data_IF_369472658758
#
_entry.id   IF_369472658758
#
_cell.length_a   1.000
_cell.length_b   1.000
_cell.length_c   1.000
_cell.angle_alpha   90.00
_cell.angle_beta   90.00
_cell.angle_gamma   90.00
#
_symmetry.space_group_name_H-M   'P 1'
#
loop_
_entity.id
_entity.type
_entity.pdbx_description
1 polymer ?
#
# COMPACT_ATOMS: atom_id res chain seq x y z
N UNK A 1 6.45 26.50 16.41
CA UNK A 1 5.29 26.50 16.44
C UNK A 1 4.31 25.81 17.07
N UNK A 2 3.09 25.94 17.84
CA UNK A 2 2.24 25.24 18.24
C UNK A 2 1.30 24.23 17.07
N UNK A 3 1.34 23.09 17.26
CA UNK A 3 0.39 22.20 16.45
C UNK A 3 -1.02 22.25 17.48
N UNK A 4 -1.82 22.99 16.75
CA UNK A 4 -2.79 22.91 17.38
C UNK A 4 -4.25 21.48 16.39
N UNK A 5 -5.07 21.23 17.96
CA UNK A 5 -6.06 20.10 17.46
C UNK A 5 -7.05 20.45 16.62
N UNK A 6 -6.79 19.13 15.27
CA UNK A 6 -7.83 19.10 14.62
C UNK A 6 -7.95 17.97 13.62
N UNK A 7 -8.26 16.89 13.46
CA UNK A 7 -8.27 15.77 12.79
C UNK A 7 -6.51 15.01 12.88
N UNK A 8 -6.72 13.99 14.00
CA UNK A 8 -5.21 13.59 13.83
C UNK A 8 -5.37 12.00 13.46
N UNK A 9 -4.43 11.72 12.89
CA UNK A 9 -4.29 10.16 12.56
C UNK A 9 -2.99 9.53 14.15
N UNK A 10 -3.50 9.06 14.91
CA UNK A 10 -2.29 8.31 16.08
C UNK A 10 -3.79 7.42 16.47
N UNK A 11 -3.44 6.35 16.34
CA UNK A 11 -2.68 6.10 18.33
C UNK A 11 -2.54 4.67 18.39
N UNK A 12 -1.76 4.25 19.08
CA UNK A 12 -1.92 2.77 19.91
C UNK A 12 -1.24 2.94 21.43
N UNK A 13 -0.28 4.12 21.83
CA UNK A 13 -0.28 4.97 22.96
C UNK A 13 -0.14 6.38 22.52
N UNK A 14 -0.91 7.16 23.00
CA UNK A 14 -0.29 8.61 23.63
C UNK A 14 0.82 9.06 23.52
N UNK A 15 1.46 10.06 22.39
CA UNK A 15 2.04 10.64 22.56
C UNK A 15 2.93 11.61 21.49
N UNK A 16 2.43 11.29 19.87
CA UNK A 16 2.41 11.63 18.83
C UNK A 16 1.81 12.29 17.99
N UNK A 17 2.20 13.46 17.29
CA UNK A 17 0.87 13.76 16.09
C UNK A 17 1.60 13.98 14.91
N UNK A 18 0.27 13.51 14.49
CA UNK A 18 0.78 13.15 12.80
C UNK A 18 -0.79 13.85 12.11
N UNK A 19 -0.63 14.87 11.32
CA UNK A 19 -1.72 15.42 10.82
C UNK A 19 -1.99 15.16 9.11
N UNK A 20 -2.49 15.02 8.19
CA UNK A 20 -2.74 14.97 6.94
C UNK A 20 -3.40 16.36 6.31
N UNK A 21 -3.05 17.07 5.97
CA UNK A 21 -3.64 18.00 4.82
C UNK A 21 -3.77 17.55 3.26
N UNK A 22 -5.13 17.76 3.11
CA UNK A 22 -5.50 18.08 1.66
C UNK A 22 -5.34 19.62 1.07
N UNK A 23 -4.44 20.29 1.86
CA UNK A 23 -4.11 21.56 1.08
C UNK A 23 -2.44 21.87 1.28
N UNK A 24 -2.20 22.68 -0.14
CA UNK A 24 -0.84 23.15 -0.06
C UNK A 24 0.26 23.44 1.01
N UNK A 25 1.47 22.90 1.76
CA UNK A 25 2.44 23.12 2.45
C UNK A 25 2.97 23.96 1.59
N UNK A 26 2.65 25.43 1.57
CA UNK A 26 4.07 26.26 1.40
C UNK A 26 4.93 26.88 2.67
N UNK A 27 6.18 26.51 1.91
CA UNK A 27 7.30 27.12 3.05
C UNK A 27 7.91 28.56 2.82
N UNK A 28 7.24 28.94 1.84
CA UNK A 28 7.14 30.56 1.52
C UNK A 28 6.05 31.13 0.74
N UNK A 29 5.88 32.12 0.26
CA UNK A 29 4.75 32.70 -0.78
C UNK A 29 5.33 32.07 -2.25
N UNK A 30 4.18 31.40 -3.00
CA UNK A 30 4.63 30.93 -4.14
C UNK A 30 5.80 29.90 -4.44
N UNK A 31 6.35 29.25 -2.95
CA UNK A 31 7.19 28.12 -3.13
C UNK A 31 6.43 27.15 -1.87
N UNK A 32 5.48 26.13 -2.71
CA UNK A 32 4.48 24.95 -2.32
C UNK A 32 4.75 23.84 -2.26
N UNK A 33 5.75 23.36 -2.90
CA UNK A 33 6.53 21.70 -3.38
C UNK A 33 6.91 21.11 -2.27
N UNK A 34 6.69 21.57 -0.74
CA UNK A 34 6.62 20.95 0.47
C UNK A 34 5.78 19.69 0.60
N UNK A 35 5.76 18.74 0.64
CA UNK A 35 4.87 17.79 0.90
C UNK A 35 4.86 17.24 2.61
N UNK A 36 5.54 17.90 3.20
CA UNK A 36 5.42 17.49 4.87
C UNK A 36 6.57 18.42 5.35
N UNK A 37 6.88 18.29 6.76
CA UNK A 37 7.42 19.11 7.33
C UNK A 37 7.42 18.78 8.88
N UNK A 38 8.93 18.37 9.22
CA UNK A 38 9.23 17.67 10.83
C UNK A 38 10.06 18.23 11.36
N UNK A 39 10.52 18.52 12.81
CA UNK A 39 11.45 19.33 13.08
C UNK A 39 12.52 18.01 13.69
N UNK A 40 13.98 18.25 13.36
CA UNK A 40 14.94 16.95 13.62
C UNK A 40 15.20 16.61 15.00
N UNK A 41 15.21 15.49 15.24
CA UNK A 41 15.66 14.67 16.45
C UNK A 41 14.74 14.85 17.68
N UNK A 42 13.77 14.95 17.44
CA UNK A 42 12.78 15.59 18.46
C UNK A 42 11.57 14.12 18.80
N UNK A 43 11.84 12.79 18.33
CA UNK A 43 11.15 12.05 19.04
C UNK A 43 10.61 11.64 20.18
N UNK A 44 11.70 11.92 21.46
CA UNK A 44 10.65 11.64 22.13
C UNK A 44 10.81 13.29 23.10
N UNK A 45 10.78 14.20 22.34
CA UNK A 45 10.46 15.76 22.93
C UNK A 45 8.79 15.70 22.94
N UNK A 46 8.31 15.80 24.35
CA UNK A 46 6.75 15.70 24.03
C UNK A 46 5.57 16.84 23.26
N UNK A 47 6.84 18.22 22.99
CA UNK A 47 6.29 19.24 22.41
C UNK A 47 6.52 19.98 20.56
N UNK A 48 7.71 18.45 20.32
CA UNK A 48 7.79 18.93 19.16
C UNK A 48 7.88 17.25 18.18
N UNK A 49 8.07 16.32 18.96
CA UNK A 49 7.38 15.39 18.27
C UNK A 49 6.12 15.20 17.24
N UNK A 50 6.53 15.64 16.26
CA UNK A 50 5.35 15.81 15.20
C UNK A 50 5.79 15.91 14.14
N UNK A 51 4.60 15.44 13.18
CA UNK A 51 5.45 15.57 11.52
C UNK A 51 3.53 16.60 11.14
N UNK A 52 4.05 16.87 9.92
CA UNK A 52 2.52 17.58 9.07
C UNK A 52 3.42 16.80 7.76
N UNK A 53 2.14 16.34 7.17
CA UNK A 53 2.25 15.65 5.62
C UNK A 53 0.81 16.27 5.11
N UNK A 54 1.39 16.60 3.64
CA UNK A 54 0.28 16.62 2.78
C UNK A 54 -0.18 15.62 1.89
N UNK A 55 -1.41 15.02 2.37
CA UNK A 55 -2.07 13.95 1.05
C UNK A 55 -2.32 14.10 -0.11
N UNK A 56 -0.95 13.34 -0.38
CA UNK A 56 -1.14 12.92 -1.94
C UNK A 56 -1.48 11.77 -2.69
N UNK A 57 -2.33 10.82 -1.48
CA UNK A 57 -2.78 9.49 -1.94
C UNK A 57 -2.16 8.53 -1.25
N UNK A 58 -2.09 7.29 -2.07
CA UNK A 58 -0.87 6.55 -1.14
C UNK A 58 0.48 6.27 -1.00
N UNK A 59 0.94 7.36 -1.84
CA UNK A 59 2.49 7.91 -1.90
C UNK A 59 2.65 8.81 -0.69
N UNK A 60 1.52 9.23 0.42
CA UNK A 60 2.08 9.92 1.46
C UNK A 60 2.66 9.10 2.44
N UNK A 61 2.56 7.90 2.18
CA UNK A 61 3.70 6.70 3.05
C UNK A 61 4.84 7.39 3.14
N UNK A 62 5.49 7.36 1.63
CA UNK A 62 6.92 7.94 1.13
C UNK A 62 7.17 9.27 2.06
N UNK A 63 6.01 10.53 1.98
CA UNK A 63 6.51 11.98 2.84
C UNK A 63 5.81 11.03 4.29
N UNK A 64 5.45 10.31 4.84
CA UNK A 64 5.33 9.97 6.51
C UNK A 64 6.57 9.27 6.93
N UNK A 65 7.47 8.79 5.98
CA UNK A 65 8.90 7.91 6.41
C UNK A 65 9.68 8.87 6.20
N UNK A 66 9.94 9.73 5.34
CA UNK A 66 10.67 11.10 5.13
C UNK A 66 10.72 12.01 6.33
N UNK A 67 9.82 12.51 6.70
CA UNK A 67 9.19 13.16 8.12
C UNK A 67 9.66 12.73 9.19
N UNK A 68 9.63 10.94 9.37
CA UNK A 68 9.82 10.48 10.69
C UNK A 68 11.75 10.55 10.25
N UNK A 69 11.87 9.99 9.43
CA UNK A 69 13.50 10.44 9.20
C UNK A 69 13.84 11.37 9.44
N UNK A 70 13.62 12.97 9.45
CA UNK A 70 13.59 13.91 10.34
C UNK A 70 13.39 14.23 11.73
N UNK A 71 12.20 13.39 12.11
CA UNK A 71 12.10 12.90 13.80
C UNK A 71 13.03 12.52 14.26
N UNK A 72 13.53 11.02 13.61
CA UNK A 72 14.92 10.44 14.51
C UNK A 72 15.96 11.07 13.81
N UNK A 73 16.46 12.16 13.69
CA UNK A 73 17.79 13.09 13.54
C UNK A 73 18.03 12.82 12.04
N UNK A 74 17.39 12.39 11.32
CA UNK A 74 18.05 11.73 9.90
C UNK A 74 18.19 13.15 8.98
N UNK A 75 19.08 14.09 8.64
CA UNK A 75 19.06 15.04 7.62
C UNK A 75 18.64 14.58 6.19
N UNK A 76 18.65 15.67 5.41
CA UNK A 76 18.65 14.94 3.88
C UNK A 76 20.04 14.47 3.33
N UNK A 77 19.98 13.60 2.55
CA UNK A 77 21.48 13.25 1.96
C UNK A 77 22.51 13.93 1.34
N UNK A 78 21.89 15.43 1.11
CA UNK A 78 23.07 16.13 0.11
C UNK A 78 23.42 17.07 1.43
N UNK A 79 22.85 17.09 2.61
CA UNK A 79 23.73 17.71 3.60
C UNK A 79 25.44 17.63 3.91
N UNK A 80 26.30 18.45 4.18
CA UNK A 80 27.45 18.19 4.33
C UNK A 80 27.57 17.05 5.25
N UNK A 81 26.99 16.84 6.33
CA UNK A 81 26.78 15.74 7.39
C UNK A 81 27.01 14.60 6.77
N UNK A 82 26.34 14.48 5.57
CA UNK A 82 26.35 13.39 4.99
C UNK A 82 27.25 12.64 4.19
N UNK A 83 27.93 13.82 3.92
CA UNK A 83 29.62 13.39 2.83
C UNK A 83 30.25 12.77 3.39
N UNK A 84 30.47 12.65 4.71
CA UNK A 84 31.23 11.24 5.22
C UNK A 84 31.29 9.77 5.21
N UNK A 85 29.71 9.25 4.95
CA UNK A 85 29.04 8.47 4.96
C UNK A 85 28.62 7.66 3.69
N UNK A 86 28.50 8.38 2.63
CA UNK A 86 28.26 8.86 0.79
C UNK A 86 28.71 9.90 0.32
N UNK A 87 29.28 9.38 -1.02
CA UNK A 87 28.85 10.19 -2.32
C UNK A 87 27.15 10.53 -2.30
N UNK A 88 27.12 11.60 -2.76
CA UNK A 88 25.62 11.48 -3.70
C UNK A 88 25.78 11.22 -5.40
N UNK A 89 24.74 10.11 -5.11
CA UNK A 89 24.87 9.34 -6.51
C UNK A 89 23.83 10.26 -7.40
N UNK A 90 23.75 10.47 -8.46
CA UNK A 90 22.21 11.89 -9.27
C UNK A 90 21.44 10.69 -9.87
N UNK A 91 22.13 9.17 -9.80
CA UNK A 91 21.14 8.34 -10.45
C UNK A 91 20.54 7.38 -9.04
N UNK A 92 20.65 7.51 -7.94
CA UNK A 92 20.27 6.60 -6.79
C UNK A 92 19.79 7.89 -5.84
N UNK A 93 18.36 8.03 -5.78
CA UNK A 93 18.09 8.51 -4.27
C UNK A 93 17.10 8.01 -3.63
N UNK A 94 17.40 8.18 -2.05
CA UNK A 94 17.18 7.36 -1.32
C UNK A 94 15.36 8.41 -0.50
N UNK A 95 14.98 7.73 0.50
CA UNK A 95 13.86 8.18 1.13
C UNK A 95 14.02 9.61 1.45
N UNK A 96 15.59 10.13 1.97
CA UNK A 96 15.61 11.65 2.64
C UNK A 96 16.49 12.21 1.77
N UNK A 97 16.50 12.12 0.30
CA UNK A 97 16.34 12.95 -0.89
C UNK A 97 15.75 13.91 -0.54
N UNK A 98 15.85 15.80 -0.99
CA UNK A 98 15.04 16.31 -0.43
C UNK A 98 14.12 16.75 -1.72
N UNK A 99 14.17 15.89 -2.17
CA UNK A 99 13.04 16.41 -3.82
C UNK A 99 12.88 14.59 -4.14
N UNK A 100 11.57 14.37 -4.72
CA UNK A 100 11.17 13.41 -5.19
C UNK A 100 10.91 13.43 -6.79
N UNK A 101 11.99 12.63 -7.50
CA UNK A 101 12.91 13.05 -8.59
C UNK A 101 12.74 11.59 -9.84
N UNK A 102 13.19 11.80 -10.65
CA UNK A 102 13.30 10.81 -11.47
C UNK A 102 13.97 9.30 -11.14
N UNK A 103 14.85 9.26 -10.09
CA UNK A 103 15.88 8.78 -9.45
C UNK A 103 15.57 8.10 -8.20
N UNK A 104 14.53 8.55 -7.86
CA UNK A 104 14.15 8.14 -6.23
C UNK A 104 13.61 7.26 -6.13
N UNK A 105 14.17 6.01 -5.37
CA UNK A 105 13.73 4.36 -4.63
C UNK A 105 13.00 5.06 -2.87
N UNK A 106 11.88 5.16 -3.48
CA UNK A 106 11.52 5.74 -1.68
C UNK A 106 11.02 4.41 -0.82
N UNK A 107 11.42 3.34 -1.56
CA UNK A 107 11.39 2.01 -0.77
C UNK A 107 13.10 1.86 0.30
N UNK A 108 13.93 2.83 -0.25
CA UNK A 108 15.41 2.07 0.57
C UNK A 108 16.12 3.72 1.46
N UNK A 109 16.39 3.19 2.18
CA UNK A 109 17.68 3.94 3.43
C UNK A 109 18.89 4.05 2.49
N UNK A 110 19.47 5.47 3.17
CA UNK A 110 20.85 5.55 2.06
C UNK A 110 21.64 5.13 3.51
N UNK A 111 23.36 5.02 3.27
CA UNK A 111 24.13 4.75 3.84
C UNK A 111 24.29 5.85 4.88
N UNK A 112 24.05 7.23 4.62
CA UNK A 112 24.06 7.98 5.65
C UNK A 112 22.92 8.32 6.88
N UNK A 113 21.68 8.23 6.23
CA UNK A 113 20.36 7.79 6.83
C UNK A 113 20.81 7.07 7.88
N UNK A 114 21.18 5.60 7.68
CA UNK A 114 21.24 4.64 8.85
C UNK A 114 22.17 4.68 9.60
N UNK A 115 23.19 5.72 9.50
CA UNK A 115 24.46 6.03 10.39
C UNK A 115 24.30 6.98 11.09
N UNK A 116 23.01 7.93 10.61
CA UNK A 116 22.67 8.74 11.39
C UNK A 116 21.63 8.44 12.36
N UNK A 117 20.65 7.65 12.00
CA UNK A 117 19.66 6.67 13.16
C UNK A 117 20.54 6.14 13.82
N UNK A 118 21.40 5.08 13.45
CA UNK A 118 22.51 4.51 14.43
C UNK A 118 23.09 5.14 15.62
N UNK A 119 23.57 6.88 15.05
CA UNK A 119 23.56 7.41 16.35
C UNK A 119 22.99 8.19 16.98
N UNK A 120 21.94 8.56 16.59
CA UNK A 120 20.66 8.93 17.55
C UNK A 120 19.93 7.95 18.46
N UNK A 121 19.91 6.44 17.53
CA UNK A 121 20.20 5.66 18.65
C UNK A 121 20.73 5.49 19.85
N UNK A 122 22.42 5.82 19.51
CA UNK A 122 23.28 5.22 20.33
C UNK A 122 23.44 6.26 21.48
N UNK A 123 23.38 7.89 20.72
CA UNK A 123 23.80 9.09 21.77
C UNK A 123 22.47 9.18 22.91
N UNK A 124 22.66 8.98 23.70
CA UNK A 124 21.65 9.14 24.90
C UNK A 124 20.61 8.29 25.45
N UNK A 125 21.00 7.22 26.11
CA UNK A 125 19.52 6.31 26.88
C UNK A 125 18.80 6.89 26.93
N UNK A 126 18.92 8.62 27.81
CA UNK A 126 18.10 8.70 28.07
C UNK A 126 16.96 9.97 27.25
N UNK A 127 17.11 10.09 26.31
CA UNK A 127 16.20 11.19 25.40
C UNK A 127 15.71 10.06 24.18
N UNK A 128 16.34 8.85 23.85
CA UNK A 128 15.60 7.85 23.46
C UNK A 128 14.96 6.43 23.88
N UNK A 129 14.62 7.17 25.93
CA UNK A 129 14.31 6.01 26.40
C UNK A 129 12.34 5.73 26.25
N UNK A 130 11.92 6.79 25.27
CA UNK A 130 10.76 6.88 25.52
C UNK A 130 10.36 5.83 23.74
N UNK A 131 10.97 5.44 23.06
CA UNK A 131 10.46 4.10 22.27
C UNK A 131 11.31 2.55 22.43
N UNK A 132 10.98 2.32 23.72
CA UNK A 132 11.88 1.26 24.30
C UNK A 132 10.45 0.45 24.77
N UNK A 133 9.46 1.01 25.67
CA UNK A 133 8.18 0.80 25.66
C UNK A 133 7.21 -0.32 25.14
N UNK A 134 6.83 -0.97 25.60
CA UNK A 134 5.95 -1.60 24.08
C UNK A 134 4.61 -1.57 24.54
N UNK A 135 4.03 -1.12 23.72
CA UNK A 135 2.70 -0.50 23.30
C UNK A 135 1.20 -0.96 24.18
N UNK A 136 1.03 -0.64 25.07
CA UNK A 136 0.05 -1.63 25.44
C UNK A 136 -1.38 -2.01 24.78
N UNK A 137 -1.63 -1.45 23.64
CA UNK A 137 -2.72 -2.22 22.68
C UNK A 137 -2.27 -2.78 21.75
N UNK A 138 -2.44 -3.91 21.62
CA UNK A 138 -1.31 -4.83 20.48
C UNK A 138 -2.38 -4.92 19.20
N UNK A 139 -3.83 -4.47 19.61
CA UNK A 139 -4.86 -4.52 18.69
C UNK A 139 -5.31 -4.26 17.45
N UNK A 140 -4.02 -3.18 17.28
CA UNK A 140 -4.23 -2.63 15.79
C UNK A 140 -3.06 -3.35 15.23
N UNK A 141 -1.55 -3.88 15.82
CA UNK A 141 -0.14 -4.38 15.31
C UNK A 141 -0.93 -5.85 14.69
N UNK A 142 -1.75 -6.55 15.16
CA UNK A 142 -2.19 -7.83 14.64
C UNK A 142 -2.33 -7.66 13.24
N UNK A 143 -3.71 -6.40 13.34
CA UNK A 143 -4.33 -6.47 11.93
C UNK A 143 -3.28 -5.66 10.76
N UNK A 144 -2.35 -5.24 11.15
CA UNK A 144 -1.49 -4.63 10.15
C UNK A 144 -0.81 -5.27 9.29
N UNK A 145 -0.24 -6.71 9.24
CA UNK A 145 0.11 -7.26 8.74
C UNK A 145 -1.03 -9.05 8.17
N UNK A 146 -2.13 -8.59 8.28
CA UNK A 146 -2.95 -9.37 7.50
C UNK A 146 -3.25 -8.81 6.35
N UNK A 147 -3.01 -7.02 6.28
CA UNK A 147 -3.82 -6.63 4.80
C UNK A 147 -2.58 -6.72 4.01
N UNK A 148 -3.45 -7.32 2.43
CA UNK A 148 -2.69 -7.42 1.50
C UNK A 148 -2.05 -5.76 1.18
N UNK A 149 -1.14 -6.19 0.30
CA UNK A 149 -0.65 -5.55 -0.51
C UNK A 149 -1.34 -4.11 -0.57
N UNK A 150 -1.26 -2.44 -0.91
CA UNK A 150 -2.52 -1.67 -1.13
C UNK A 150 -2.45 -1.34 -2.83
N UNK A 151 -1.59 -1.87 -3.61
CA UNK A 151 -1.90 -1.89 -5.29
C UNK A 151 -3.07 -3.32 -4.97
N UNK A 152 -3.20 -4.30 -4.52
CA UNK A 152 -4.33 -4.87 -3.96
C UNK A 152 -5.47 -4.72 -3.71
N UNK A 153 -5.16 -3.84 -3.04
CA UNK A 153 -6.94 -3.11 -2.03
C UNK A 153 -7.19 -2.09 -3.29
N UNK A 154 -6.38 -1.31 -3.66
CA UNK A 154 -6.67 -0.28 -4.86
C UNK A 154 -6.47 -0.07 -6.12
N UNK A 155 -7.75 -0.33 -7.33
CA UNK A 155 -6.88 -0.23 -8.53
C UNK A 155 -5.82 0.41 -9.08
N UNK A 156 -5.33 0.82 -10.26
CA UNK A 156 -4.58 1.87 -10.60
C UNK A 156 -5.14 3.02 -11.17
N UNK A 157 -6.86 3.13 -11.61
CA UNK A 157 -7.22 4.29 -11.64
C UNK A 157 -7.82 5.22 -10.08
N UNK A 158 -8.07 4.02 -8.88
CA UNK A 158 -8.05 4.87 -7.86
C UNK A 158 -7.13 5.38 -7.11
N UNK A 159 -5.63 4.84 -7.39
CA UNK A 159 -4.29 5.48 -6.92
C UNK A 159 -4.56 7.07 -7.91
N UNK A 160 -4.63 6.87 -9.07
CA UNK A 160 -4.71 8.24 -10.12
C UNK A 160 -5.65 9.18 -9.63
N UNK A 161 -7.04 8.49 -8.65
CA UNK A 161 -7.60 9.60 -8.15
C UNK A 161 -7.39 10.30 -6.80
N UNK A 162 -6.64 9.25 -6.76
CA UNK A 162 -6.35 9.79 -5.21
C UNK A 162 -5.23 11.02 -5.09
N UNK A 163 -4.22 10.70 -6.51
CA UNK A 163 -3.24 12.48 -6.49
C UNK A 163 -3.82 13.42 -7.63
N UNK A 164 -4.92 12.93 -8.14
CA UNK A 164 -5.24 14.01 -9.38
C UNK A 164 -6.97 14.40 -9.20
N UNK A 165 -7.65 13.67 -8.51
CA UNK A 165 -9.12 13.82 -8.33
C UNK A 165 -9.90 12.73 -9.46
N UNK A 166 -11.02 12.53 -8.99
CA UNK A 166 -11.89 11.42 -9.42
C UNK A 166 -11.96 11.33 -11.07
N UNK A 167 -11.91 12.50 -11.87
CA UNK A 167 -11.75 12.00 -13.16
C UNK A 167 -10.45 11.70 -13.83
N UNK A 168 -9.67 11.31 -12.72
CA UNK A 168 -7.68 10.90 -13.36
C UNK A 168 -7.64 9.17 -13.29
N UNK A 169 -7.31 8.67 -14.75
CA UNK A 169 -7.55 7.57 -14.97
C UNK A 169 -6.00 6.97 -15.60
N UNK A 170 -5.39 5.88 -15.50
CA UNK A 170 -3.96 5.67 -15.74
C UNK A 170 -4.15 6.30 -17.61
N UNK A 171 -2.62 6.81 -17.52
CA UNK A 171 -2.62 7.44 -18.93
C UNK A 171 -1.94 6.26 -19.94
N UNK A 172 -2.49 5.82 -20.93
CA UNK A 172 -1.79 4.90 -21.59
C UNK A 172 -0.07 5.30 -22.23
N UNK A 173 0.01 4.13 -22.45
CA UNK A 173 1.79 3.66 -23.20
C UNK A 173 3.08 4.19 -21.85
N UNK A 174 2.73 4.60 -20.93
CA UNK A 174 4.00 5.01 -19.70
C UNK A 174 4.32 3.41 -19.23
N UNK A 175 5.07 3.36 -19.16
CA UNK A 175 6.02 1.87 -18.35
C UNK A 175 5.45 1.85 -16.83
N UNK A 176 4.87 0.58 -17.03
CA UNK A 176 3.96 0.09 -15.44
C UNK A 176 4.57 0.09 -14.55
N UNK A 177 4.33 0.26 -13.22
CA UNK A 177 4.60 0.24 -11.53
C UNK A 177 5.82 1.74 -11.55
N UNK A 178 7.00 1.61 -12.15
CA UNK A 178 7.75 2.81 -12.31
C UNK A 178 7.63 4.07 -12.17
N UNK A 179 6.53 4.53 -12.41
CA UNK A 179 5.68 5.73 -12.32
C UNK A 179 4.43 5.81 -12.64
N UNK A 180 3.34 6.35 -11.62
CA UNK A 180 2.35 6.58 -11.65
C UNK A 180 2.00 7.70 -12.83
N UNK A 181 1.36 7.42 -13.92
CA UNK A 181 1.15 8.35 -14.67
C UNK A 181 -0.23 8.54 -15.09
N UNK A 182 -0.85 9.59 -14.70
CA UNK A 182 -2.56 10.00 -14.87
C UNK A 182 -3.01 10.50 -15.75
N UNK A 183 -3.84 10.27 -17.17
CA UNK A 183 -4.35 11.20 -17.76
C UNK A 183 -5.73 12.11 -17.20
N UNK A 184 -6.18 13.12 -17.66
CA UNK A 184 -7.56 13.72 -17.68
C UNK A 184 -7.86 14.03 -18.67
N UNK A 185 -8.97 14.18 -19.51
CA UNK A 185 -9.33 14.48 -20.52
C UNK A 185 -10.07 15.49 -20.85
N UNK A 186 -10.76 16.45 -19.67
CA UNK A 186 -11.39 17.86 -19.51
C UNK A 186 -10.91 18.61 -18.35
N UNK A 187 -11.20 19.46 -19.21
CA UNK A 187 -10.62 20.91 -18.51
C UNK A 187 -9.06 21.51 -18.78
N UNK A 188 -8.53 22.06 -17.95
CA UNK A 188 -7.07 22.75 -17.76
C UNK A 188 -6.16 21.89 -17.79
N UNK A 189 -6.21 20.67 -17.11
CA UNK A 189 -5.21 20.14 -16.80
C UNK A 189 -4.91 18.51 -17.64
N UNK A 190 -5.91 19.07 -18.72
CA UNK A 190 -6.13 18.04 -20.43
C UNK A 190 -4.21 17.15 -20.34
N UNK A 191 -4.36 16.22 -20.34
CA UNK A 191 -2.93 15.25 -20.47
C UNK A 191 -2.80 14.54 -19.52
N UNK A 192 -1.08 13.87 -20.02
CA UNK A 192 -0.88 12.75 -18.79
C UNK A 192 0.34 13.60 -18.04
N UNK A 193 0.09 13.06 -16.86
CA UNK A 193 0.88 14.03 -15.68
C UNK A 193 1.45 13.25 -14.83
N UNK A 194 2.35 13.24 -14.11
CA UNK A 194 2.87 12.10 -12.55
C UNK A 194 3.41 13.16 -11.30
N UNK A 195 3.13 12.78 -10.51
CA UNK A 195 3.95 13.33 -8.84
C UNK A 195 5.51 12.48 -9.00
N UNK A 196 5.40 11.63 -10.20
CA UNK A 196 6.85 11.13 -10.03
C UNK A 196 7.17 9.67 -9.14
N UNK A 197 6.18 9.52 -8.26
CA UNK A 197 6.02 8.28 -7.59
C UNK A 197 5.65 6.91 -7.82
N UNK A 198 5.95 5.66 -7.70
CA UNK A 198 5.48 4.26 -8.36
C UNK A 198 3.98 3.90 -8.13
N UNK A 199 3.47 2.83 -8.97
CA UNK A 199 2.43 2.30 -8.86
C UNK A 199 2.36 1.71 -7.13
N UNK A 200 1.51 1.69 -6.11
CA UNK A 200 1.54 0.74 -5.11
C UNK A 200 1.84 -0.60 -5.43
N UNK A 201 3.06 -1.31 -4.51
CA UNK A 201 3.10 -2.68 -4.46
C UNK A 201 2.08 -3.64 -4.66
N UNK A 202 2.15 -4.41 -5.22
CA UNK A 202 0.87 -5.42 -5.59
C UNK A 202 -0.51 -5.01 -6.90
N UNK A 203 0.20 -3.84 -7.22
CA UNK A 203 -0.84 -3.62 -8.41
C UNK A 203 -0.71 -4.17 -9.45
N UNK A 204 -1.51 -4.89 -10.49
CA UNK A 204 -1.31 -5.64 -11.55
C UNK A 204 -0.81 -4.62 -12.58
N UNK A 205 0.06 -5.30 -12.93
CA UNK A 205 0.73 -5.08 -14.33
C UNK A 205 1.16 -5.39 -15.38
N UNK A 206 0.39 -6.93 -15.32
CA UNK A 206 1.17 -7.72 -16.67
C UNK A 206 0.05 -9.16 -16.10
N UNK A 207 -0.19 -10.11 -17.02
CA UNK A 207 -0.94 -11.69 -16.72
C UNK A 207 0.42 -12.66 -15.44
N UNK A 208 -0.20 -12.54 -14.35
CA UNK A 208 -0.21 -13.22 -13.16
C UNK A 208 1.67 -12.18 -12.79
N UNK A 209 1.56 -10.92 -13.01
CA UNK A 209 2.56 -10.19 -12.62
C UNK A 209 2.13 -9.17 -11.68
N UNK A 210 2.91 -8.44 -10.72
CA UNK A 210 2.46 -7.23 -9.43
C UNK A 210 3.53 -6.21 -9.99
N UNK A 211 3.23 -5.19 -9.20
CA UNK A 211 4.25 -4.03 -8.66
C UNK A 211 4.83 -4.33 -7.70
N UNK A 212 6.32 -4.36 -8.03
CA UNK A 212 6.71 -4.26 -6.07
C UNK A 212 8.23 -4.06 -6.75
N UNK A 213 8.08 -2.62 -5.63
CA UNK A 213 9.26 -1.54 -5.45
C UNK A 213 9.72 -1.39 -7.25
N UNK A 214 8.67 -0.78 -7.45
CA UNK A 214 8.29 0.09 -8.60
C UNK A 214 9.14 -0.93 -10.12
N UNK A 215 8.65 -2.31 -9.95
CA UNK A 215 9.27 -2.94 -11.08
C UNK A 215 7.72 -4.11 -11.32
N UNK A 216 7.41 -4.47 -12.81
CA UNK A 216 6.82 -5.46 -12.49
C UNK A 216 7.26 -6.93 -12.71
N UNK A 217 7.05 -7.67 -11.35
CA UNK A 217 7.92 -8.88 -11.51
C UNK A 217 6.27 -9.97 -11.20
N UNK A 218 6.66 -11.62 -11.71
CA UNK A 218 6.03 -12.33 -11.49
C UNK A 218 5.58 -12.23 -9.90
N UNK A 219 4.06 -12.91 -10.10
CA UNK A 219 3.74 -13.06 -8.54
C UNK A 219 4.37 -14.59 -8.28
N UNK A 220 5.12 -14.31 -6.99
CA UNK A 220 5.42 -15.85 -6.37
C UNK A 220 4.42 -16.80 -5.89
N UNK A 221 4.67 -18.09 -6.00
CA UNK A 221 3.52 -18.90 -5.49
C UNK A 221 3.04 -18.63 -3.83
N UNK A 222 3.73 -18.61 -3.38
CA UNK A 222 3.65 -17.84 -1.90
C UNK A 222 3.23 -16.41 -1.74
N UNK A 223 3.13 -15.75 -2.82
CA UNK A 223 2.39 -14.17 -2.55
C UNK A 223 0.87 -14.28 -3.68
N UNK A 224 0.78 -15.72 -4.33
CA UNK A 224 -0.32 -15.26 -5.03
C UNK A 224 -1.65 -15.08 -4.13
N UNK A 225 -2.52 -14.34 -3.70
CA UNK A 225 -3.64 -14.07 -3.13
C UNK A 225 -4.57 -15.73 -3.41
N UNK A 226 -4.42 -16.04 -1.88
CA UNK A 226 -5.20 -17.07 -1.77
C UNK A 226 -6.72 -16.83 -2.09
N UNK A 227 -6.95 -17.38 -3.24
CA UNK A 227 -8.39 -17.03 -3.89
C UNK A 227 -9.20 -18.81 -3.05
N UNK A 228 -10.37 -17.83 -1.78
CA UNK A 228 -10.97 -19.10 -2.09
C UNK A 228 -11.74 -19.64 -3.11
N UNK A 229 -11.45 -21.20 -3.17
CA UNK A 229 -11.96 -21.59 -4.42
C UNK A 229 -13.46 -21.30 -4.83
N UNK A 230 -13.75 -21.47 -6.12
CA UNK A 230 -15.53 -21.45 -5.97
C UNK A 230 -15.98 -22.54 -7.09
N UNK A 231 -16.89 -23.02 -6.78
CA UNK A 231 -17.41 -24.33 -7.63
C UNK A 231 -17.65 -23.89 -9.17
N UNK A 232 -17.63 -24.87 -10.01
CA UNK A 232 -17.26 -24.89 -11.30
C UNK A 232 -18.48 -25.18 -11.68
N UNK A 233 -18.95 -25.45 -12.81
CA UNK A 233 -20.22 -25.49 -13.71
C UNK A 233 -20.70 -27.19 -13.52
N UNK A 234 -22.16 -27.56 -13.10
CA UNK A 234 -22.01 -28.71 -13.12
C UNK A 234 -21.76 -29.42 -14.45
N UNK A 235 -21.01 -30.79 -14.30
CA UNK A 235 -20.90 -31.63 -15.46
C UNK A 235 -22.61 -31.97 -15.49
N UNK A 236 -22.16 -32.42 -16.81
CA UNK A 236 -23.68 -33.40 -17.46
C UNK A 236 -24.14 -34.01 -16.80
N UNK A 237 -25.11 -34.55 -16.19
CA UNK A 237 -25.70 -35.63 -15.88
C UNK A 237 -25.39 -36.86 -16.25
N UNK A 238 -25.06 -37.94 -14.90
CA UNK A 238 -24.54 -39.42 -15.29
C UNK A 238 -25.89 -40.34 -15.53
N UNK A 239 -25.30 -41.55 -16.22
CA UNK A 239 -26.79 -42.65 -16.45
C UNK A 239 -27.61 -42.47 -15.22
N UNK A 240 -28.67 -43.04 -15.38
CA UNK A 240 -30.10 -43.42 -14.51
C UNK A 240 -29.69 -44.76 -14.06
N UNK A 241 -29.69 -44.44 -12.31
CA UNK A 241 -29.00 -45.67 -11.49
C UNK A 241 -30.13 -47.14 -12.13
N UNK A 242 -31.11 -46.85 -12.77
CA UNK A 242 -31.96 -47.58 -13.39
C UNK A 242 -32.96 -47.46 -14.20
N UNK A 243 -32.99 -48.74 -15.41
CA UNK A 243 -33.73 -48.73 -16.11
C UNK A 243 -35.23 -48.40 -16.55
N UNK A 244 -35.90 -49.04 -15.29
CA UNK A 244 -37.22 -48.78 -15.02
C UNK A 244 -37.29 -48.88 -13.28
N UNK A 245 -39.00 -48.24 -12.75
CA UNK A 245 -39.21 -48.48 -12.01
C UNK A 245 -38.32 -47.13 -10.92
N UNK A 246 -38.17 -46.24 -11.29
CA UNK A 246 -37.95 -45.08 -10.58
C UNK A 246 -36.21 -45.38 -10.66
N UNK A 247 -35.30 -44.01 -10.82
CA UNK A 247 -34.05 -43.74 -10.53
C UNK A 247 -33.31 -42.65 -10.72
N UNK A 248 -32.09 -42.93 -10.18
CA UNK A 248 -31.50 -41.38 -9.72
C UNK A 248 -30.21 -40.77 -10.85
N UNK A 249 -30.37 -39.88 -11.04
CA UNK A 249 -29.02 -39.11 -11.60
C UNK A 249 -28.14 -38.27 -10.90
N UNK A 250 -26.73 -38.44 -11.28
CA UNK A 250 -25.78 -37.69 -10.35
C UNK A 250 -25.32 -36.83 -11.30
N UNK A 251 -25.06 -35.46 -10.99
CA UNK A 251 -23.99 -34.63 -11.26
C UNK A 251 -22.96 -34.47 -10.78
N UNK A 252 -21.71 -33.91 -11.40
CA UNK A 252 -20.31 -33.58 -10.10
C UNK A 252 -19.92 -31.84 -10.87
N UNK A 253 -19.88 -31.31 -9.82
CA UNK A 253 -18.55 -30.40 -10.02
C UNK A 253 -17.63 -30.05 -9.51
N UNK A 254 -16.64 -29.87 -9.62
CA UNK A 254 -15.39 -29.22 -9.58
C UNK A 254 -15.02 -28.06 -8.54
N UNK A 255 -14.27 -28.15 -7.46
CA UNK A 255 -14.31 -26.54 -7.30
C UNK A 255 -12.93 -25.93 -8.44
N UNK A 256 -13.03 -25.43 -9.22
CA UNK A 256 -12.16 -24.88 -10.13
C UNK A 256 -12.34 -23.21 -10.68
N UNK A 257 -13.19 -22.73 -10.51
CA UNK A 257 -13.48 -21.47 -10.93
C UNK A 257 -14.14 -20.30 -9.80
N UNK A 258 -12.73 -19.83 -9.36
CA UNK A 258 -11.50 -19.16 -9.19
C UNK A 258 -10.89 -21.10 -8.85
N UNK A 259 -9.82 -21.73 -9.21
CA UNK A 259 -9.04 -22.75 -8.51
C UNK A 259 -8.41 -22.30 -7.29
N UNK A 260 -8.81 -22.75 -6.22
CA UNK A 260 -7.76 -22.11 -5.43
C UNK A 260 -6.38 -23.33 -4.88
N UNK A 261 -5.04 -22.97 -4.70
CA UNK A 261 -4.15 -23.39 -4.81
C UNK A 261 -3.65 -24.28 -3.87
N UNK A 262 -5.01 -24.56 -2.65
CA UNK A 262 -5.12 -25.62 -1.56
C UNK A 262 -6.16 -26.51 -1.52
N UNK A 263 -6.66 -27.00 -2.65
CA UNK A 263 -7.41 -27.26 -3.03
C UNK A 263 -8.22 -28.12 -4.54
N UNK A 264 -6.92 -28.63 -4.95
CA UNK A 264 -7.07 -29.50 -6.15
C UNK A 264 -7.83 -30.18 -6.71
N UNK A 265 -8.47 -30.77 -4.91
CA UNK A 265 -9.41 -32.66 -5.45
C UNK A 265 -10.95 -32.12 -4.40
N UNK A 266 -11.49 -31.35 -4.57
CA UNK A 266 -13.05 -31.34 -4.26
C UNK A 266 -14.07 -31.50 -5.23
N UNK A 267 -14.67 -32.56 -4.97
CA UNK A 267 -16.07 -32.64 -5.95
C UNK A 267 -16.92 -32.29 -4.99
N UNK A 268 -18.02 -31.85 -5.50
CA UNK A 268 -19.46 -31.72 -5.02
C UNK A 268 -19.82 -32.76 -5.98
N UNK A 269 -21.57 -33.56 -4.94
CA UNK A 269 -21.89 -34.64 -5.79
C UNK A 269 -23.71 -34.25 -5.74
N UNK A 270 -24.41 -34.11 -6.71
CA UNK A 270 -25.69 -33.51 -6.66
C UNK A 270 -26.64 -35.12 -7.11
N UNK A 271 -27.85 -35.23 -6.81
CA UNK A 271 -28.38 -35.98 -7.00
C UNK A 271 -30.05 -35.64 -7.26
N UNK A 272 -30.52 -36.19 -8.34
CA UNK A 272 -31.82 -35.42 -9.10
C UNK A 272 -32.53 -35.53 -8.33
N UNK A 273 -33.04 -36.34 -6.65
CA UNK A 273 -33.65 -36.00 -6.07
C UNK A 273 -33.41 -35.14 -4.93
N UNK A 274 -32.56 -34.40 -4.92
CA UNK A 274 -32.26 -32.80 -4.18
C UNK A 274 -32.52 -31.78 -4.82
N UNK A 275 -33.01 -32.00 -6.05
CA UNK A 275 -34.07 -30.82 -7.12
C UNK A 275 -35.56 -31.00 -6.49
N UNK A 276 -36.10 -32.29 -6.34
CA UNK A 276 -37.25 -32.48 -5.99
C UNK A 276 -37.63 -32.33 -4.62
N UNK A 277 -37.16 -31.44 -3.59
CA UNK A 277 -37.32 -31.23 -2.44
C UNK A 277 -37.24 -29.32 -2.16
N UNK A 278 -37.22 -28.77 -3.37
CA UNK A 278 -37.60 -27.34 -3.52
C UNK A 278 -38.98 -26.98 -3.82
N UNK A 279 -40.33 -26.92 -3.82
CA UNK A 279 -41.30 -26.82 -3.86
C UNK A 279 -42.07 -27.32 -2.66
N UNK A 280 -42.31 -26.48 -1.17
CA UNK A 280 -43.20 -25.22 -1.36
C UNK A 280 -42.69 -24.34 0.06
N UNK A 281 -43.75 -22.74 -0.17
CA UNK A 281 -44.17 -22.27 0.98
C UNK A 281 -44.80 -21.20 0.56
N UNK A 282 -46.07 -20.50 0.74
CA UNK A 282 -46.47 -20.53 1.88
C UNK A 282 -48.03 -21.23 1.92
N UNK A 283 -48.49 -21.93 2.65
CA UNK A 283 -50.00 -22.09 4.12
C UNK A 283 -49.79 -22.58 4.84
#
# INVERSE_FOLDING_TARGET
MRCGRYNIVVDAQQRRLMTNFRHDICRAPGKCDTLGLAELGTMCDEFRSCAIIEDNGLSAAFTIAHELGHIFNIPHDDEKKCGQFMALNKNNYHIMAPTLEYNTHPWSWSPCSAAMLSKFLDNSRAQTQCIYDQPVEKKYYDKMFDNPAPGAMFTVDQQCQFVFGKNAELCPYMPSCKRLWCATYYGYQMGCRTQHMPWADGTPCGDNQWCHRGQCVGIAPAQMPKSDGAWGEWKEWGDCSRTCGGGVQKALRDCDNPASELIYNYRELRDSNDLIGKSDHPI
#
